data_IF_178399311984
#
_entry.id   IF_178399311984
#
_cell.length_a   1.000
_cell.length_b   1.000
_cell.length_c   1.000
_cell.angle_alpha   90.00
_cell.angle_beta   90.00
_cell.angle_gamma   90.00
#
_symmetry.space_group_name_H-M   'P 1'
#
loop_
_entity.id
_entity.type
_entity.pdbx_description
1 polymer ?
#
# COMPACT_ATOMS: atom_id res chain seq x y z
N UNK A 1 -0.61 -23.82 19.78
CA UNK A 1 0.41 -23.57 21.20
C UNK A 1 1.86 -23.32 20.65
N UNK A 2 2.26 -24.88 19.69
CA UNK A 2 3.71 -24.43 19.05
C UNK A 2 3.99 -23.84 18.08
N UNK A 3 3.13 -23.38 17.50
CA UNK A 3 3.48 -22.17 16.15
C UNK A 3 2.86 -20.98 16.42
N UNK A 4 2.17 -20.75 17.67
CA UNK A 4 2.09 -19.44 17.92
C UNK A 4 3.79 -18.70 18.68
N UNK A 5 3.88 -19.89 19.37
CA UNK A 5 5.08 -19.53 20.50
C UNK A 5 6.64 -19.43 19.50
N UNK A 6 6.17 -19.98 18.15
CA UNK A 6 7.15 -19.41 17.28
C UNK A 6 7.50 -18.56 16.07
N UNK A 7 6.05 -17.72 16.95
CA UNK A 7 5.71 -16.82 15.93
C UNK A 7 5.73 -16.86 13.98
N UNK A 8 5.30 -18.04 13.40
CA UNK A 8 4.77 -19.00 12.62
C UNK A 8 3.36 -18.31 12.19
N UNK A 9 2.25 -18.05 12.58
CA UNK A 9 1.19 -17.65 12.37
C UNK A 9 1.02 -16.27 12.31
N UNK A 10 0.21 -15.85 10.87
CA UNK A 10 0.27 -14.37 10.59
C UNK A 10 -1.18 -14.76 10.29
N UNK A 11 -1.84 -13.48 10.15
CA UNK A 11 -3.53 -13.28 9.63
C UNK A 11 -3.25 -11.89 8.25
N UNK A 12 -4.43 -12.12 7.70
CA UNK A 12 -4.88 -11.09 6.61
C UNK A 12 -6.07 -10.59 7.34
N UNK A 13 -6.47 -9.67 8.11
CA UNK A 13 -7.80 -9.36 8.39
C UNK A 13 -8.41 -8.65 8.01
N UNK A 14 -9.51 -8.50 6.60
CA UNK A 14 -10.07 -7.73 6.45
C UNK A 14 -11.59 -7.78 7.16
N UNK A 15 -11.86 -8.01 8.24
CA UNK A 15 -12.71 -8.20 9.11
C UNK A 15 -13.58 -7.70 9.47
N UNK A 16 -12.96 -6.59 10.13
CA UNK A 16 -13.02 -5.92 11.34
C UNK A 16 -13.31 -4.19 10.72
N UNK A 17 -12.72 -4.12 9.20
CA UNK A 17 -12.78 -2.86 8.92
C UNK A 17 -14.64 -3.17 7.48
N UNK A 18 -14.08 -4.04 7.32
CA UNK A 18 -15.46 -4.46 6.08
C UNK A 18 -16.72 -4.80 7.11
N UNK A 19 -17.27 -5.24 8.10
CA UNK A 19 -18.21 -5.36 8.75
C UNK A 19 -19.24 -4.64 8.93
N UNK A 20 -18.75 -3.54 9.26
CA UNK A 20 -19.63 -1.99 9.83
C UNK A 20 -20.56 -1.62 8.00
N UNK A 21 -19.78 -2.12 6.98
CA UNK A 21 -20.58 -1.76 5.79
C UNK A 21 -21.50 -2.75 5.15
N UNK A 22 -21.14 -3.85 5.85
CA UNK A 22 -20.95 -5.40 4.90
C UNK A 22 -22.84 -5.57 3.83
N UNK A 23 -23.95 -5.28 5.54
CA UNK A 23 -25.03 -5.29 5.17
C UNK A 23 -25.38 -3.58 4.23
N UNK A 24 -24.98 -2.79 4.10
CA UNK A 24 -25.27 -1.81 3.21
C UNK A 24 -24.31 -2.34 1.68
N UNK A 25 -23.54 -2.67 1.97
CA UNK A 25 -22.76 -3.01 0.25
C UNK A 25 -23.50 -4.56 -0.18
N UNK A 26 -24.18 -5.68 0.82
CA UNK A 26 -24.36 -6.33 0.14
C UNK A 26 -26.35 -5.91 -0.14
N UNK A 27 -26.82 -4.85 0.30
CA UNK A 27 -28.29 -4.35 -0.32
C UNK A 27 -27.78 -3.97 -2.01
N UNK A 28 -26.59 -3.83 -2.24
CA UNK A 28 -26.36 -3.33 -3.83
C UNK A 28 -26.54 -4.64 -4.39
N UNK A 29 -25.78 -4.95 -5.89
CA UNK A 29 -25.44 -6.05 -6.37
C UNK A 29 -24.75 -6.73 -6.08
N UNK A 30 -23.76 -6.38 -5.08
CA UNK A 30 -22.67 -7.27 -4.76
C UNK A 30 -22.75 -7.87 -3.35
N UNK A 31 -22.16 -8.83 -3.67
CA UNK A 31 -22.55 -10.06 -2.50
C UNK A 31 -21.03 -10.53 -2.27
N UNK A 32 -20.37 -9.69 -0.64
CA UNK A 32 -19.46 -9.79 -0.04
C UNK A 32 -19.38 -10.53 1.16
N UNK A 33 -18.07 -11.08 1.74
CA UNK A 33 -17.76 -11.50 3.12
C UNK A 33 -16.69 -10.35 3.93
N UNK A 34 -16.96 -10.41 4.95
CA UNK A 34 -15.98 -9.82 5.66
C UNK A 34 -15.44 -10.96 5.86
N UNK A 35 -13.93 -11.22 5.22
CA UNK A 35 -12.92 -12.20 5.22
C UNK A 35 -11.60 -11.77 6.44
N UNK A 36 -11.30 -13.24 7.35
CA UNK A 36 -10.28 -13.24 7.93
C UNK A 36 -9.47 -14.86 7.24
N UNK A 37 -8.06 -14.48 6.73
CA UNK A 37 -6.88 -15.75 6.30
C UNK A 37 -6.10 -15.77 7.34
N UNK A 38 -5.87 -17.31 7.66
CA UNK A 38 -4.96 -17.61 8.72
C UNK A 38 -3.71 -17.97 7.85
N UNK A 39 -2.98 -17.67 8.14
CA UNK A 39 -1.61 -18.03 7.21
C UNK A 39 -0.50 -18.43 8.00
N UNK A 40 0.44 -19.47 7.84
CA UNK A 40 1.36 -20.46 8.18
C UNK A 40 2.42 -20.65 7.53
N UNK A 41 3.53 -19.82 8.54
CA UNK A 41 5.33 -20.33 7.68
C UNK A 41 5.31 -20.92 7.72
N UNK A 42 5.88 -22.09 6.47
CA UNK A 42 6.46 -23.23 6.63
C UNK A 42 8.05 -22.90 7.14
N UNK A 43 8.58 -24.20 7.55
CA UNK A 43 9.96 -24.34 7.51
C UNK A 43 10.95 -24.03 6.45
N UNK A 44 10.41 -23.86 5.19
CA UNK A 44 10.99 -23.43 3.79
C UNK A 44 10.86 -21.81 3.68
N UNK A 45 10.16 -21.07 4.41
CA UNK A 45 10.39 -19.67 4.65
C UNK A 45 9.23 -19.66 3.84
N UNK A 46 8.33 -20.32 3.24
CA UNK A 46 7.17 -19.60 2.17
C UNK A 46 6.24 -19.84 3.32
N UNK A 47 4.80 -18.97 3.16
CA UNK A 47 3.43 -18.73 3.85
C UNK A 47 2.19 -20.24 3.08
N UNK A 48 1.95 -20.57 3.86
CA UNK A 48 0.60 -21.19 3.72
C UNK A 48 -0.55 -20.92 4.11
N UNK A 49 -1.90 -20.66 3.26
CA UNK A 49 -2.81 -20.41 3.80
C UNK A 49 -3.84 -21.73 4.80
N UNK A 50 -3.94 -21.55 5.25
CA UNK A 50 -5.01 -22.84 6.48
C UNK A 50 -6.00 -22.44 6.83
N UNK A 51 -6.47 -21.52 7.05
CA UNK A 51 -8.84 -21.26 6.75
C UNK A 51 -8.47 -19.77 6.37
N UNK A 52 -10.02 -19.89 6.01
CA UNK A 52 -9.90 -18.61 5.48
C UNK A 52 -11.70 -18.74 5.95
N UNK A 53 -11.80 -17.70 7.10
CA UNK A 53 -13.02 -17.48 7.61
C UNK A 53 -14.19 -15.91 6.85
N UNK A 54 -14.81 -16.74 6.81
CA UNK A 54 -16.03 -15.93 5.66
C UNK A 54 -16.85 -15.46 6.21
N UNK A 55 -17.12 -14.23 7.00
CA UNK A 55 -18.29 -13.23 7.91
C UNK A 55 -19.90 -12.66 7.30
N UNK A 56 -20.83 -12.83 7.87
CA UNK A 56 -21.65 -11.93 7.36
C UNK A 56 -22.44 -11.04 8.50
N UNK A 57 -23.17 -10.24 8.40
CA UNK A 57 -23.92 -9.21 9.73
C UNK A 57 -25.01 -10.54 9.81
N UNK A 58 -25.19 -10.74 11.24
CA UNK A 58 -26.49 -11.99 11.50
C UNK A 58 -27.53 -11.33 10.99
N UNK A 59 -28.48 -11.86 10.15
CA UNK A 59 -30.08 -11.66 9.35
C UNK A 59 -30.78 -10.61 10.06
N UNK A 60 -30.86 -11.25 11.46
CA UNK A 60 -32.32 -10.24 12.45
C UNK A 60 -31.37 -8.80 12.64
N UNK A 61 -30.22 -8.43 12.44
CA UNK A 61 -29.39 -7.35 12.64
C UNK A 61 -28.26 -7.35 13.24
N UNK A 62 -27.52 -6.15 13.12
CA UNK A 62 -26.08 -5.91 13.54
C UNK A 62 -25.83 -5.83 15.06
N UNK A 63 -26.89 -6.03 15.78
CA UNK A 63 -26.57 -6.14 17.30
C UNK A 63 -26.82 -7.37 17.88
N UNK A 64 -27.16 -8.55 16.66
CA UNK A 64 -27.15 -9.94 17.13
C UNK A 64 -25.78 -10.49 16.47
N UNK A 65 -24.91 -9.45 16.26
CA UNK A 65 -23.31 -9.97 15.89
C UNK A 65 -23.00 -10.04 14.51
N UNK A 66 -22.72 -11.40 13.95
CA UNK A 66 -21.91 -11.73 13.31
C UNK A 66 -22.08 -13.26 12.95
N UNK A 67 -22.64 -13.92 11.40
CA UNK A 67 -22.60 -15.44 11.39
C UNK A 67 -21.29 -15.58 10.49
N UNK A 68 -20.45 -16.58 10.41
CA UNK A 68 -19.26 -17.27 10.35
C UNK A 68 -19.29 -18.91 10.02
N UNK A 69 -18.62 -19.06 8.42
CA UNK A 69 -18.35 -20.10 7.99
C UNK A 69 -17.09 -20.32 8.00
N UNK A 70 -16.30 -20.98 7.85
CA UNK A 70 -14.39 -21.69 7.79
C UNK A 70 -14.63 -22.26 6.42
N UNK A 71 -13.35 -22.51 5.66
CA UNK A 71 -12.96 -22.99 4.96
C UNK A 71 -11.51 -23.49 5.18
N UNK A 72 -11.29 -24.73 4.69
CA UNK A 72 -9.99 -24.98 4.98
C UNK A 72 -9.38 -25.43 3.33
N UNK A 73 -8.55 -25.46 2.93
CA UNK A 73 -7.68 -25.83 2.17
C UNK A 73 -8.43 -26.92 1.55
N UNK A 74 -8.54 -27.80 0.45
CA UNK A 74 -8.93 -28.58 -0.80
C UNK A 74 -8.22 -28.54 -2.24
N UNK A 75 -8.17 -29.80 -2.65
CA UNK A 75 -7.33 -29.63 -3.86
C UNK A 75 -8.23 -30.70 -4.95
N UNK A 76 -9.06 -31.19 -4.32
CA UNK A 76 -10.24 -32.54 -5.65
C UNK A 76 -11.56 -32.35 -5.29
N UNK A 77 -12.40 -32.34 -6.27
CA UNK A 77 -13.79 -32.27 -6.09
C UNK A 77 -14.96 -31.04 -5.75
N UNK A 78 -15.97 -30.90 -4.97
CA UNK A 78 -16.57 -29.58 -4.86
C UNK A 78 -16.03 -28.99 -4.14
N UNK A 79 -15.07 -29.43 -2.93
CA UNK A 79 -14.71 -28.60 -1.81
C UNK A 79 -13.18 -27.76 -2.28
N UNK A 80 -12.75 -28.72 -3.54
CA UNK A 80 -11.56 -27.61 -3.96
C UNK A 80 -12.16 -26.51 -4.65
N UNK A 81 -13.20 -25.98 -5.14
CA UNK A 81 -13.73 -25.20 -6.28
C UNK A 81 -14.55 -24.37 -5.17
N UNK A 82 -14.93 -25.15 -3.88
CA UNK A 82 -15.25 -24.19 -2.24
C UNK A 82 -13.64 -23.27 -2.28
N UNK A 83 -13.19 -24.00 -1.87
CA UNK A 83 -11.49 -23.36 -1.47
C UNK A 83 -11.42 -22.32 -2.70
N UNK A 84 -11.27 -22.92 -3.99
CA UNK A 84 -11.20 -21.53 -4.39
C UNK A 84 -11.95 -20.25 -4.96
N UNK A 85 -13.91 -20.67 -4.62
CA UNK A 85 -14.11 -19.59 -4.08
C UNK A 85 -14.39 -18.78 -2.83
N UNK A 86 -13.26 -19.20 -1.90
CA UNK A 86 -13.28 -18.31 -0.66
C UNK A 86 -11.61 -17.92 -0.76
N UNK A 87 -10.67 -18.70 -0.93
CA UNK A 87 -9.88 -17.40 -1.78
C UNK A 87 -10.06 -16.32 -2.57
N UNK A 88 -10.94 -16.32 -3.80
CA UNK A 88 -11.33 -15.18 -4.91
C UNK A 88 -12.59 -14.34 -3.91
N UNK A 89 -12.88 -14.41 -2.58
CA UNK A 89 -13.93 -13.68 -1.72
C UNK A 89 -12.93 -12.64 -1.05
N UNK A 90 -11.61 -13.37 -0.49
CA UNK A 90 -10.93 -13.25 0.37
C UNK A 90 -10.02 -12.00 -0.67
N UNK A 91 -10.12 -12.24 -1.81
CA UNK A 91 -8.92 -11.23 -3.34
C UNK A 91 -10.29 -9.83 -3.24
N UNK A 92 -11.36 -10.18 -2.95
CA UNK A 92 -11.65 -8.94 -3.70
C UNK A 92 -12.00 -8.39 -2.38
N UNK A 93 -11.82 -9.03 -0.90
CA UNK A 93 -11.81 -7.97 0.05
C UNK A 93 -10.45 -6.88 0.09
N UNK A 94 -9.51 -7.70 -0.34
CA UNK A 94 -7.99 -7.46 -0.45
C UNK A 94 -7.88 -6.22 -1.89
N UNK A 95 -8.70 -6.36 -2.98
CA UNK A 95 -8.87 -5.69 -4.07
C UNK A 95 -9.33 -4.09 -3.96
N UNK A 96 -10.36 -4.48 -2.42
CA UNK A 96 -11.46 -2.98 -2.73
C UNK A 96 -10.72 -2.15 -1.17
N UNK A 97 -9.49 -2.97 -0.48
CA UNK A 97 -9.02 -2.65 0.33
C UNK A 97 -7.59 -1.67 0.52
N UNK A 98 -6.90 -2.75 -0.59
CA UNK A 98 -5.86 -1.96 -1.78
C UNK A 98 -5.51 -0.73 -2.33
N UNK A 99 -7.10 -0.89 -3.56
CA UNK A 99 -7.18 0.71 -3.94
C UNK A 99 -7.78 1.91 -3.04
N UNK A 100 -8.63 1.14 -2.07
CA UNK A 100 -9.17 2.80 -1.31
C UNK A 100 -8.70 2.90 -0.60
N UNK A 101 -8.03 2.01 0.42
CA UNK A 101 -6.79 2.37 1.49
C UNK A 101 -5.55 2.42 1.42
N UNK A 102 -4.83 1.03 0.91
CA UNK A 102 -3.16 1.52 0.68
C UNK A 102 -3.10 2.01 -0.75
N UNK A 103 -3.47 2.38 -1.46
CA UNK A 103 -3.30 2.93 -2.42
C UNK A 103 -3.64 4.37 -2.42
N UNK A 104 -5.00 4.75 -2.57
CA UNK A 104 -5.70 6.03 -2.20
C UNK A 104 -5.59 6.68 -1.22
N UNK A 105 -6.07 6.21 0.01
CA UNK A 105 -6.02 6.99 1.18
C UNK A 105 -3.99 6.98 1.41
N UNK A 106 -3.35 6.06 1.41
CA UNK A 106 -2.33 5.84 2.03
C UNK A 106 -1.58 6.62 1.53
N UNK A 107 -1.32 6.92 0.02
CA UNK A 107 -0.76 7.80 -0.51
C UNK A 107 -0.90 8.92 -1.51
N UNK A 108 -2.10 8.95 -2.25
CA UNK A 108 -2.76 10.13 -3.11
C UNK A 108 -3.05 11.07 -2.16
N UNK A 109 -4.19 10.55 -1.35
CA UNK A 109 -4.97 11.58 -0.75
C UNK A 109 -4.20 12.13 0.97
N UNK A 110 -3.61 11.75 1.58
CA UNK A 110 -2.43 11.87 2.44
C UNK A 110 -0.89 12.64 1.89
N UNK A 111 -1.15 12.64 0.69
CA UNK A 111 0.37 13.37 0.14
C UNK A 111 -0.05 15.01 0.06
N UNK A 112 -1.58 14.78 -0.54
CA UNK A 112 -2.05 16.48 -1.26
C UNK A 112 -1.38 17.34 -0.10
N UNK A 113 -2.11 17.03 1.20
CA UNK A 113 -1.93 18.08 2.64
C UNK A 113 -0.60 18.77 2.52
N UNK A 114 0.19 18.07 2.39
CA UNK A 114 1.94 18.22 2.35
C UNK A 114 2.06 19.06 1.30
N UNK A 115 1.32 18.90 0.04
CA UNK A 115 1.52 19.74 -1.29
C UNK A 115 1.07 21.03 -1.07
N UNK A 116 0.33 21.11 -0.65
CA UNK A 116 -0.53 22.44 -0.26
C UNK A 116 0.36 23.31 0.84
N UNK A 117 0.43 22.69 1.82
CA UNK A 117 0.94 22.97 3.03
C UNK A 117 2.45 23.82 2.91
N UNK A 118 3.37 23.24 1.61
CA UNK A 118 4.71 23.57 1.36
C UNK A 118 4.96 24.56 0.88
N UNK A 119 3.98 24.60 -0.18
CA UNK A 119 4.12 25.75 -1.19
C UNK A 119 3.35 27.25 -0.91
N UNK A 120 2.36 26.52 0.71
CA UNK A 120 2.09 27.82 1.21
C UNK A 120 2.74 28.62 2.16
N UNK A 121 3.71 27.82 2.47
CA UNK A 121 4.57 28.32 4.16
C UNK A 121 6.06 28.35 3.29
N UNK A 122 6.49 27.76 2.68
CA UNK A 122 7.99 27.27 2.39
C UNK A 122 8.86 28.41 1.22
N UNK A 123 9.15 28.67 1.58
CA UNK A 123 9.51 29.83 0.01
C UNK A 123 10.56 28.70 -0.76
N UNK A 124 10.23 29.02 -2.02
CA UNK A 124 11.47 28.40 -3.15
C UNK A 124 12.37 28.03 -2.92
N UNK A 125 13.41 28.79 -2.38
CA UNK A 125 14.63 29.16 -2.17
C UNK A 125 14.80 28.46 -0.68
N UNK A 126 13.87 27.82 0.19
CA UNK A 126 13.82 27.32 1.72
C UNK A 126 14.41 25.67 1.29
N UNK A 127 15.15 25.12 2.32
CA UNK A 127 15.69 23.91 2.22
C UNK A 127 15.18 22.65 2.03
N UNK A 128 13.68 22.81 3.24
CA UNK A 128 13.07 21.98 3.37
C UNK A 128 12.15 21.89 1.51
N UNK A 129 11.43 23.33 1.50
CA UNK A 129 11.22 22.83 -0.22
C UNK A 129 11.89 22.84 -1.17
N UNK A 130 13.49 22.50 -1.18
CA UNK A 130 13.67 22.41 -2.12
C UNK A 130 14.05 20.77 -2.41
N UNK A 131 13.90 20.03 -0.70
CA UNK A 131 13.92 18.83 -0.65
C UNK A 131 12.84 18.20 -1.17
N UNK A 132 11.34 18.52 -0.26
CA UNK A 132 10.31 18.00 -0.84
C UNK A 132 9.35 18.11 -2.26
N UNK A 133 10.03 19.30 -2.52
CA UNK A 133 9.43 19.61 -4.36
C UNK A 133 9.43 18.42 -5.23
N UNK A 134 10.56 18.04 -5.78
CA UNK A 134 10.74 16.88 -6.33
C UNK A 134 9.47 15.44 -6.28
N UNK A 135 9.22 15.66 -4.94
CA UNK A 135 8.45 14.41 -4.08
C UNK A 135 6.84 15.20 -4.81
N UNK A 136 6.45 15.68 -4.89
CA UNK A 136 5.30 16.47 -5.49
C UNK A 136 4.49 16.25 -6.73
N UNK A 137 5.74 15.91 -7.95
CA UNK A 137 5.20 16.45 -9.52
C UNK A 137 4.06 15.27 -9.23
N UNK A 138 3.24 15.83 -9.90
CA UNK A 138 1.70 15.70 -10.44
C UNK A 138 0.63 15.28 -9.64
N UNK A 139 1.09 15.07 -8.40
CA UNK A 139 0.41 14.55 -7.15
C UNK A 139 -1.39 15.38 -7.12
N UNK A 140 -1.26 16.33 -7.29
CA UNK A 140 -2.05 17.32 -6.88
C UNK A 140 -3.13 17.59 -8.46
N UNK A 141 -2.40 17.07 -9.49
CA UNK A 141 -3.30 17.03 -11.10
C UNK A 141 -3.39 15.61 -10.96
N UNK A 142 -3.01 14.57 -10.35
CA UNK A 142 -3.41 13.27 -10.94
C UNK A 142 -5.07 13.25 -9.79
N UNK A 143 -4.69 14.09 -8.85
CA UNK A 143 -5.75 13.62 -7.45
C UNK A 143 -7.33 14.42 -8.05
N UNK A 144 -6.69 15.44 -8.51
CA UNK A 144 -8.02 16.40 -9.14
C UNK A 144 -8.45 15.60 -9.94
N UNK A 145 -7.69 15.03 -11.39
CA UNK A 145 -8.76 13.91 -12.36
C UNK A 145 -9.24 12.87 -11.38
N UNK A 146 -8.53 12.50 -10.70
CA UNK A 146 -9.23 11.17 -9.98
C UNK A 146 -10.78 11.43 -9.18
N UNK A 147 -10.49 12.64 -8.33
CA UNK A 147 -11.70 13.62 -8.08
C UNK A 147 -13.21 13.67 -8.67
N UNK A 148 -12.62 13.93 -10.24
CA UNK A 148 -13.73 14.37 -11.21
C UNK A 148 -14.21 13.02 -11.83
N UNK A 149 -13.24 11.77 -12.10
CA UNK A 149 -13.49 10.67 -13.19
C UNK A 149 -13.30 9.52 -12.31
N UNK A 150 -12.68 9.12 -11.03
CA UNK A 150 -12.22 7.96 -11.01
C UNK A 150 -13.31 7.44 -9.47
N UNK A 151 -12.98 8.47 -8.56
CA UNK A 151 -13.97 8.54 -7.14
C UNK A 151 -14.90 9.22 -7.01
N UNK A 152 -15.44 9.67 -8.11
CA UNK A 152 -16.90 10.48 -7.94
C UNK A 152 -17.81 9.85 -8.04
N UNK A 153 -19.15 10.15 -7.38
CA UNK A 153 -20.34 9.48 -7.88
C UNK A 153 -20.64 9.01 -9.03
N UNK A 154 -20.96 7.37 -9.13
CA UNK A 154 -21.05 7.12 -10.29
C UNK A 154 -19.86 6.94 -11.14
N UNK A 155 -18.50 7.46 -10.72
CA UNK A 155 -17.30 7.58 -11.24
C UNK A 155 -16.71 5.87 -11.46
N UNK A 156 -15.45 5.57 -12.00
CA UNK A 156 -14.88 4.51 -12.70
C UNK A 156 -14.67 3.39 -11.33
N UNK A 157 -14.55 3.91 -10.01
CA UNK A 157 -14.24 3.17 -8.80
C UNK A 157 -15.58 2.64 -8.37
N UNK A 158 -16.31 3.44 -8.41
CA UNK A 158 -18.13 3.13 -7.45
C UNK A 158 -18.47 1.74 -9.04
N UNK A 159 -18.08 2.07 -9.70
CA UNK A 159 -18.69 1.10 -10.65
C UNK A 159 -18.11 -0.65 -10.61
N UNK A 160 -16.54 -0.33 -10.44
CA UNK A 160 -15.68 -1.63 -11.02
C UNK A 160 -15.30 -2.27 -9.58
N UNK A 161 -15.58 -1.56 -8.32
CA UNK A 161 -14.59 -2.44 -7.11
C UNK A 161 -16.19 -2.12 -5.97
N UNK A 162 -15.82 -3.62 -5.25
CA UNK A 162 -17.29 -4.18 -4.35
C UNK A 162 -17.83 -2.66 -3.11
N UNK A 163 -17.26 -1.62 -2.79
CA UNK A 163 -17.35 -0.96 -1.83
C UNK A 163 -18.83 0.08 -2.55
N UNK A 164 -19.07 0.13 -4.07
CA UNK A 164 -19.80 1.14 -4.47
C UNK A 164 -20.11 2.43 -3.95
N UNK A 165 -20.79 2.87 -4.06
CA UNK A 165 -21.59 4.35 -2.96
C UNK A 165 -20.55 4.27 -1.76
N UNK A 166 -20.31 3.38 -1.33
CA UNK A 166 -19.66 3.31 0.33
C UNK A 166 -18.01 3.69 -0.32
N UNK A 167 -17.69 3.72 -1.38
CA UNK A 167 -16.20 3.70 -0.86
C UNK A 167 -15.56 5.15 0.19
N UNK A 168 -15.98 5.86 -0.84
CA UNK A 168 -15.58 7.19 0.29
C UNK A 168 -15.43 7.65 1.59
N UNK A 169 -17.64 6.89 1.74
CA UNK A 169 -17.33 6.83 2.89
C UNK A 169 -16.32 5.79 4.09
N UNK A 170 -16.19 4.52 3.41
CA UNK A 170 -15.43 3.72 3.92
C UNK A 170 -13.72 4.30 4.35
N UNK A 171 -13.56 5.03 3.07
CA UNK A 171 -11.87 5.21 3.33
C UNK A 171 -11.70 6.16 4.34
N UNK A 172 -12.81 7.21 4.60
CA UNK A 172 -12.84 8.35 5.49
C UNK A 172 -13.06 7.67 7.23
N UNK A 173 -13.54 6.47 7.44
CA UNK A 173 -13.73 5.45 8.35
C UNK A 173 -12.76 5.09 8.82
N UNK A 174 -11.89 4.84 8.01
CA UNK A 174 -10.87 3.61 7.86
C UNK A 174 -9.48 5.26 8.44
N UNK A 175 -9.60 6.31 7.89
CA UNK A 175 -8.73 7.33 7.91
C UNK A 175 -8.86 7.76 9.56
N UNK A 176 -9.53 7.54 10.34
CA UNK A 176 -9.39 7.63 11.83
C UNK A 176 -8.73 7.24 12.74
N UNK A 177 -8.04 5.32 12.09
CA UNK A 177 -7.12 4.85 12.67
C UNK A 177 -6.02 5.20 11.78
N UNK A 178 -5.47 6.03 11.14
CA UNK A 178 -4.28 7.08 10.41
C UNK A 178 -3.48 7.04 10.90
N UNK A 179 -2.27 6.57 11.52
CA UNK A 179 -1.34 7.12 11.92
C UNK A 179 -0.10 7.38 11.64
N UNK A 180 0.56 8.95 11.09
CA UNK A 180 1.31 9.65 10.32
C UNK A 180 2.85 8.70 10.44
N UNK A 181 3.43 8.39 11.70
CA UNK A 181 4.22 7.93 12.20
C UNK A 181 4.30 6.64 12.25
N UNK A 182 3.23 6.23 11.52
CA UNK A 182 3.25 4.69 11.93
C UNK A 182 3.31 4.13 10.21
N UNK A 183 3.39 5.49 9.52
CA UNK A 183 3.76 5.21 7.67
C UNK A 183 5.21 4.90 7.33
N UNK A 184 5.96 5.50 8.75
CA UNK A 184 7.35 4.84 8.49
C UNK A 184 7.41 3.60 8.42
N UNK A 185 8.49 2.77 7.70
CA UNK A 185 7.95 0.84 7.16
C UNK A 185 8.83 0.59 8.73
N UNK A 186 9.98 0.70 9.19
CA UNK A 186 10.06 0.03 10.28
C UNK A 186 8.86 -0.05 11.65
N UNK A 187 8.14 1.11 11.60
CA UNK A 187 6.84 1.33 12.46
C UNK A 187 5.92 0.70 12.05
N UNK A 188 5.55 0.45 10.77
CA UNK A 188 4.33 -0.11 10.24
C UNK A 188 4.70 -2.35 10.51
N UNK A 189 6.18 -2.23 10.15
CA UNK A 189 6.46 -3.74 10.76
C UNK A 189 6.19 -4.32 11.50
N UNK A 190 6.37 -3.60 12.32
CA UNK A 190 6.66 -3.67 13.82
C UNK A 190 5.03 -3.79 14.52
N UNK A 191 4.00 -2.34 13.91
CA UNK A 191 3.05 -2.26 14.69
C UNK A 191 1.80 -3.41 13.73
N UNK A 192 2.22 -4.15 12.70
CA UNK A 192 1.69 -5.46 12.12
C UNK A 192 2.20 -6.78 12.63
N UNK A 193 3.39 -5.94 13.68
CA UNK A 193 3.86 -7.41 14.41
C UNK A 193 4.67 -8.80 13.28
N UNK A 194 4.70 -8.03 12.31
CA UNK A 194 5.73 -8.97 10.92
C UNK A 194 7.31 -8.74 11.21
N UNK A 195 8.25 -7.99 11.84
CA UNK A 195 9.42 -7.60 12.54
C UNK A 195 8.97 -7.50 14.06
N UNK A 196 10.66 -7.54 14.83
CA UNK A 196 10.70 -6.75 15.75
C UNK A 196 12.19 -6.14 16.16
N UNK A 197 12.43 -5.04 16.94
CA UNK A 197 13.11 -4.51 17.13
C UNK A 197 14.35 -5.57 17.52
N UNK A 198 15.92 -5.56 17.19
CA UNK A 198 16.83 -5.94 17.65
C UNK A 198 17.92 -5.44 17.00
N UNK A 199 18.54 -4.74 18.02
CA UNK A 199 19.84 -4.13 18.05
C UNK A 199 21.20 -4.47 17.22
N UNK A 200 21.27 -5.98 17.01
CA UNK A 200 22.18 -6.86 16.45
C UNK A 200 21.92 -7.08 14.72
N UNK A 201 20.92 -6.97 14.47
CA UNK A 201 20.70 -6.61 13.34
C UNK A 201 20.87 -5.78 12.46
N UNK A 202 20.77 -5.82 11.28
CA UNK A 202 21.11 -4.57 9.99
C UNK A 202 19.85 -3.25 10.47
N UNK A 203 20.08 -2.20 10.42
CA UNK A 203 19.08 -1.23 10.72
C UNK A 203 18.31 -1.14 12.17
N UNK A 204 18.42 -2.36 12.81
CA UNK A 204 17.81 -2.28 14.61
C UNK A 204 16.56 -3.17 14.23
N UNK A 205 16.29 -3.91 12.93
CA UNK A 205 15.37 -4.52 13.03
C UNK A 205 15.53 -5.54 12.37
N UNK A 206 14.62 -7.03 12.72
CA UNK A 206 14.44 -8.26 12.56
C UNK A 206 13.33 -8.39 11.96
N UNK A 207 13.61 -8.91 10.51
CA UNK A 207 12.11 -9.79 10.09
C UNK A 207 10.91 -10.73 11.18
N UNK A 208 10.13 -11.23 10.78
CA UNK A 208 9.52 -12.52 11.21
C UNK A 208 9.64 -13.29 9.81
N UNK A 209 9.32 -12.93 8.85
CA UNK A 209 9.56 -13.43 7.67
C UNK A 209 10.94 -13.38 7.12
N UNK A 210 11.91 -13.99 6.90
CA UNK A 210 12.98 -13.32 6.58
C UNK A 210 13.34 -13.18 4.99
N UNK A 211 12.25 -13.86 4.27
CA UNK A 211 12.22 -13.46 3.15
C UNK A 211 10.95 -12.82 2.33
N UNK A 212 10.52 -11.80 3.08
CA UNK A 212 9.43 -11.01 3.05
C UNK A 212 9.70 -9.76 1.77
N UNK A 213 9.74 -10.24 0.64
CA UNK A 213 10.46 -8.98 -0.29
C UNK A 213 10.14 -7.76 -0.38
N UNK A 214 8.69 -7.06 -0.21
CA UNK A 214 7.93 -5.64 0.50
C UNK A 214 9.30 -5.43 1.23
N UNK A 215 9.11 -6.37 2.50
CA UNK A 215 9.91 -5.72 3.30
C UNK A 215 11.04 -5.02 3.61
N UNK A 216 12.16 -6.40 2.97
CA UNK A 216 13.46 -6.79 2.84
C UNK A 216 14.08 -5.38 1.33
N UNK A 217 13.05 -5.55 0.59
CA UNK A 217 13.79 -4.33 -0.20
C UNK A 217 13.43 -2.89 -0.05
N UNK A 218 12.29 -2.59 0.76
CA UNK A 218 11.60 -1.22 0.81
C UNK A 218 12.75 -0.81 2.48
N UNK A 219 13.10 -1.61 3.42
CA UNK A 219 14.26 -1.36 4.65
C UNK A 219 15.39 -0.98 3.88
N UNK A 220 15.89 -0.97 2.94
CA UNK A 220 17.25 -1.18 1.95
C UNK A 220 16.49 0.84 1.45
N UNK A 221 15.93 0.95 0.68
CA UNK A 221 14.95 1.97 0.29
C UNK A 221 14.78 3.48 1.43
N UNK A 222 14.10 2.97 2.04
CA UNK A 222 13.62 3.77 3.67
C UNK A 222 15.21 4.33 4.02
N UNK A 223 15.80 3.47 4.72
CA UNK A 223 17.17 3.55 5.48
C UNK A 223 18.24 4.58 4.33
N UNK A 224 18.27 4.12 2.92
CA UNK A 224 18.86 5.38 1.99
C UNK A 224 18.52 7.27 2.01
N UNK A 225 16.95 6.99 2.08
CA UNK A 225 16.18 7.80 1.98
C UNK A 225 16.32 8.79 3.36
N UNK A 226 16.47 7.88 4.58
CA UNK A 226 16.87 8.41 5.88
C UNK A 226 17.98 9.25 5.86
N UNK A 227 18.88 8.80 5.62
CA UNK A 227 20.57 8.91 5.45
C UNK A 227 20.92 10.16 4.16
N UNK A 228 20.44 9.94 2.77
CA UNK A 228 20.10 11.01 2.41
C UNK A 228 19.44 12.16 3.36
N UNK A 229 18.45 12.06 3.73
CA UNK A 229 17.47 13.29 4.43
C UNK A 229 18.79 14.21 5.47
N UNK A 230 19.18 12.90 6.30
CA UNK A 230 19.73 13.55 7.63
C UNK A 230 21.03 13.93 7.58
N UNK A 231 21.95 13.60 6.38
CA UNK A 231 22.87 14.14 5.52
C UNK A 231 22.78 15.70 4.52
N UNK A 232 21.16 15.78 4.20
CA UNK A 232 20.91 16.92 4.31
C UNK A 232 20.41 18.60 5.13
N UNK A 233 19.56 17.50 6.04
CA UNK A 233 18.79 18.52 7.17
C UNK A 233 20.25 18.94 8.28
N UNK A 234 21.21 17.93 8.30
CA UNK A 234 22.32 18.35 9.23
C UNK A 234 22.88 19.48 8.47
N UNK A 235 23.19 19.91 7.44
CA UNK A 235 23.73 20.65 6.65
C UNK A 235 23.05 22.19 6.99
N UNK A 236 21.84 22.22 6.92
CA UNK A 236 21.51 23.56 7.05
C UNK A 236 20.71 23.67 8.43
N UNK A 237 20.39 22.85 8.85
CA UNK A 237 20.04 22.66 10.81
C UNK A 237 21.24 22.16 11.90
N UNK A 238 22.04 22.91 11.95
CA UNK A 238 23.28 22.79 12.77
C UNK A 238 23.01 21.85 13.93
N UNK A 239 21.86 22.80 14.86
CA UNK A 239 21.04 22.45 16.37
C UNK A 239 19.67 22.85 16.19
N UNK A 240 19.38 22.61 17.06
CA UNK A 240 17.63 22.60 17.24
C UNK A 240 17.23 23.57 17.09
N UNK A 241 17.81 24.52 17.88
CA UNK A 241 17.58 25.91 18.05
C UNK A 241 17.12 27.01 16.61
N UNK A 242 17.70 26.32 15.83
CA UNK A 242 17.50 27.08 14.31
C UNK A 242 16.24 26.73 13.63
N UNK A 243 15.87 25.09 13.98
CA UNK A 243 14.72 24.29 13.66
C UNK A 243 13.13 25.46 14.20
N UNK A 244 13.63 25.52 15.57
CA UNK A 244 12.49 26.52 16.61
C UNK A 244 12.80 27.87 15.94
N UNK A 245 13.27 28.53 15.58
CA UNK A 245 13.47 30.27 15.10
C UNK A 245 13.16 29.97 13.55
N UNK A 246 12.87 28.83 12.68
CA UNK A 246 12.25 28.67 11.52
C UNK A 246 10.84 28.94 11.24
N UNK A 247 10.70 30.08 10.90
CA UNK A 247 9.57 30.63 10.96
C UNK A 247 8.38 29.74 9.72
N UNK A 248 9.30 29.56 9.16
CA UNK A 248 8.46 29.06 7.79
C UNK A 248 8.45 27.45 8.15
N UNK A 249 8.95 27.20 8.76
CA UNK A 249 9.01 25.57 8.61
C UNK A 249 8.42 25.38 9.60
N UNK A 250 8.03 25.96 10.95
CA UNK A 250 6.84 26.26 12.31
C UNK A 250 5.09 26.11 11.58
N UNK A 251 5.44 27.50 10.57
CA UNK A 251 4.12 27.72 10.16
C UNK A 251 3.60 26.46 8.82
N UNK A 252 4.82 25.95 8.50
CA UNK A 252 4.18 24.55 7.43
C UNK A 252 4.15 23.42 7.79
N UNK A 253 4.36 23.17 9.44
CA UNK A 253 4.31 22.18 10.42
C UNK A 253 2.89 22.09 10.80
N UNK A 254 2.62 23.07 11.47
CA UNK A 254 1.78 23.90 11.64
C UNK A 254 -0.10 24.09 10.85
N UNK A 255 0.26 24.22 9.92
CA UNK A 255 -0.88 24.39 9.08
C UNK A 255 -1.31 22.74 8.50
N UNK A 256 0.19 22.19 8.17
CA UNK A 256 -0.17 20.44 7.75
C UNK A 256 -0.88 19.66 8.41
N UNK A 257 -0.74 20.28 10.03
CA UNK A 257 -1.28 19.39 10.98
C UNK A 257 -2.76 19.75 11.14
N UNK A 258 -2.92 21.48 11.57
CA UNK A 258 -4.08 21.58 12.30
C UNK A 258 -4.88 21.60 10.78
N UNK A 259 -4.55 22.20 10.14
CA UNK A 259 -5.74 22.52 8.41
C UNK A 259 -5.70 21.32 7.95
N UNK A 260 -4.22 21.02 7.41
CA UNK A 260 -4.21 19.62 6.06
C UNK A 260 -4.32 18.57 6.43
N UNK A 261 -4.33 18.11 7.99
CA UNK A 261 -4.80 16.74 8.39
C UNK A 261 -6.00 17.49 9.31
N UNK A 262 -6.44 18.28 9.29
CA UNK A 262 -7.06 19.04 10.62
C UNK A 262 -7.77 18.33 11.65
N UNK A 263 -8.58 17.22 11.04
CA UNK A 263 -9.42 16.24 11.51
C UNK A 263 -8.83 15.02 12.92
N UNK A 264 -7.12 15.12 12.61
CA UNK A 264 -6.40 14.68 13.40
C UNK A 264 -5.70 15.50 14.15
N UNK A 265 -5.58 16.80 13.83
CA UNK A 265 -4.95 17.83 14.46
C UNK A 265 -4.55 17.32 16.23
N UNK A 266 -5.56 17.16 17.08
CA UNK A 266 -5.37 16.67 18.09
C UNK A 266 -4.67 15.43 19.01
N UNK A 267 -4.43 14.64 17.87
CA UNK A 267 -3.48 13.19 18.27
C UNK A 267 -2.45 13.80 18.37
N UNK A 268 -1.83 12.82 19.82
CA UNK A 268 -0.71 12.67 20.51
C UNK A 268 0.53 12.62 19.82
N UNK A 269 0.61 11.93 18.72
CA UNK A 269 1.70 11.30 17.99
C UNK A 269 2.15 11.98 17.18
N UNK A 270 1.64 13.24 16.67
CA UNK A 270 1.94 13.91 15.74
C UNK A 270 3.39 14.87 16.01
N UNK A 271 4.93 14.15 15.78
CA UNK A 271 5.80 15.35 16.06
C UNK A 271 5.90 17.17 16.26
N UNK A 272 6.60 17.20 16.91
CA UNK A 272 6.55 19.00 17.07
C UNK A 272 6.93 20.12 16.80
N UNK A 273 8.03 19.27 15.47
CA UNK A 273 8.60 19.81 14.77
C UNK A 273 10.10 20.77 15.88
N UNK A 274 10.34 20.50 16.84
CA UNK A 274 11.61 21.09 17.85
C UNK A 274 12.68 20.62 17.54
N UNK A 275 12.93 19.59 17.08
CA UNK A 275 14.33 19.39 16.70
C UNK A 275 15.01 18.96 15.41
N UNK A 276 16.00 18.67 14.90
CA UNK A 276 16.51 17.74 13.69
C UNK A 276 15.77 16.88 13.53
N UNK A 277 16.03 16.19 14.48
CA UNK A 277 15.50 14.41 14.85
C UNK A 277 14.18 14.45 14.15
N UNK A 278 12.88 15.71 15.00
CA UNK A 278 11.91 15.73 14.45
C UNK A 278 11.74 15.90 12.75
N UNK A 279 12.55 16.52 12.32
CA UNK A 279 12.42 17.20 11.05
C UNK A 279 12.78 15.98 9.90
N UNK A 280 13.97 15.23 10.11
CA UNK A 280 14.51 14.08 9.42
C UNK A 280 13.52 13.17 9.33
N UNK A 281 12.75 12.34 10.90
CA UNK A 281 12.00 11.35 10.46
C UNK A 281 10.69 11.87 10.08
N UNK A 282 10.19 13.04 9.81
CA UNK A 282 8.96 13.50 8.91
C UNK A 282 9.32 13.88 7.74
N UNK A 283 10.08 14.30 7.45
CA UNK A 283 10.80 14.24 5.56
C UNK A 283 10.81 12.75 5.16
N UNK A 284 11.34 12.25 5.98
CA UNK A 284 11.50 10.23 5.57
C UNK A 284 10.59 9.83 5.42
N UNK A 285 9.27 10.08 5.91
CA UNK A 285 7.72 9.94 6.05
C UNK A 285 7.51 9.92 4.98
N UNK A 286 7.29 10.99 4.66
CA UNK A 286 6.51 12.12 3.27
C UNK A 286 7.70 11.57 2.00
N UNK A 287 9.19 11.64 1.76
CA UNK A 287 9.53 10.99 0.93
C UNK A 287 9.34 9.20 0.53
N UNK A 288 9.07 8.80 1.47
CA UNK A 288 8.66 7.38 1.58
C UNK A 288 7.55 6.83 0.82
N UNK A 289 6.05 7.81 1.66
CA UNK A 289 4.86 7.58 1.08
C UNK A 289 4.78 8.12 -0.25
N UNK A 290 5.75 9.47 -0.40
CA UNK A 290 5.97 9.83 -2.29
C UNK A 290 6.28 8.90 -2.91
N UNK A 291 7.04 7.92 -2.72
CA UNK A 291 7.68 7.25 -3.48
C UNK A 291 7.80 5.83 -3.62
N UNK A 292 8.36 5.07 -2.65
CA UNK A 292 8.22 4.00 -2.77
C UNK A 292 7.23 3.10 -2.19
N UNK A 293 6.53 3.78 -0.90
CA UNK A 293 5.31 3.49 -0.83
C UNK A 293 4.19 3.12 -1.91
N UNK A 294 3.93 3.99 -2.27
CA UNK A 294 3.48 4.29 -3.83
C UNK A 294 3.20 3.42 -4.67
N UNK A 295 4.83 3.63 -4.87
CA UNK A 295 5.77 2.70 -6.20
C UNK A 295 5.09 1.13 -6.14
N UNK A 296 5.18 0.35 -4.68
CA UNK A 296 4.99 -0.58 -4.11
C UNK A 296 3.22 -1.21 -4.47
N UNK A 297 2.48 -0.23 -4.61
CA UNK A 297 1.03 -0.35 -4.79
C UNK A 297 0.51 -0.13 -5.76
N UNK A 298 1.40 0.52 -6.66
CA UNK A 298 1.10 1.12 -7.85
C UNK A 298 1.17 0.49 -8.81
N UNK A 299 2.69 0.02 -8.88
CA UNK A 299 2.95 -0.31 -10.59
C UNK A 299 3.12 -1.67 -10.80
N UNK A 300 2.81 -2.30 -9.14
CA UNK A 300 2.27 -4.02 -9.69
C UNK A 300 0.54 -4.12 -10.22
N UNK A 301 -0.11 -3.32 -9.83
CA UNK A 301 -1.68 -3.34 -10.30
C UNK A 301 -2.50 -3.95 -11.47
N UNK A 302 -1.37 -3.62 -12.70
CA UNK A 302 -1.95 -4.32 -13.99
C UNK A 302 -0.54 -6.00 -14.45
N UNK A 303 0.60 -5.99 -13.70
CA UNK A 303 1.03 -7.14 -13.37
C UNK A 303 0.65 -8.15 -13.00
N UNK A 304 -0.20 -7.72 -11.90
CA UNK A 304 -0.89 -8.88 -10.82
C UNK A 304 -2.21 -9.05 -10.88
N UNK A 305 -3.26 -7.79 -11.49
CA UNK A 305 -4.67 -7.50 -11.04
C UNK A 305 -4.92 -7.48 -12.86
N UNK A 306 -4.21 -7.76 -13.79
CA UNK A 306 -4.05 -7.84 -15.26
C UNK A 306 -5.39 -8.97 -16.07
N UNK A 307 -5.09 -10.04 -15.05
CA UNK A 307 -5.80 -10.99 -14.99
C UNK A 307 -7.07 -11.54 -14.17
N UNK A 308 -7.84 -10.94 -13.74
CA UNK A 308 -8.90 -10.09 -13.01
C UNK A 308 -9.41 -11.57 -12.25
N UNK A 309 -9.31 -13.42 -12.86
CA UNK A 309 -9.50 -13.92 -11.80
C UNK A 309 -8.84 -14.18 -10.75
N UNK A 310 -7.00 -13.58 -11.02
CA UNK A 310 -6.10 -13.37 -9.68
C UNK A 310 -6.56 -12.32 -8.91
N UNK A 311 -7.08 -11.15 -8.93
CA UNK A 311 -7.58 -10.42 -8.28
C UNK A 311 -8.99 -9.54 -8.55
N UNK A 312 -9.75 -10.42 -8.69
CA UNK A 312 -11.25 -9.79 -8.67
C UNK A 312 -11.50 -9.01 -7.51
N UNK A 313 -12.55 -7.58 -8.05
CA UNK A 313 -12.62 -6.80 -7.51
C UNK A 313 -14.05 -6.74 -7.31
N UNK A 314 -14.84 -7.42 -7.76
CA UNK A 314 -16.23 -7.47 -7.18
C UNK A 314 -16.71 -9.17 -6.77
N UNK A 315 -17.32 -9.41 -6.17
CA UNK A 315 -18.15 -10.70 -5.74
C UNK A 315 -19.56 -10.66 -5.84
N UNK A 316 -20.18 -11.16 -6.74
CA UNK A 316 -22.07 -11.01 -7.56
C UNK A 316 -22.94 -11.97 -6.72
N UNK A 317 -21.96 -13.13 -6.18
CA UNK A 317 -23.05 -14.34 -5.57
C UNK A 317 -22.36 -14.75 -4.53
N UNK A 318 -22.91 -14.65 -3.08
CA UNK A 318 -23.08 -15.80 -2.11
C UNK A 318 -22.04 -17.06 -2.79
N UNK A 319 -21.61 -17.82 -1.81
CA UNK A 319 -21.12 -19.13 -1.67
C UNK A 319 -22.37 -19.95 -1.92
N UNK A 320 -22.34 -20.97 -2.92
CA UNK A 320 -23.02 -21.84 -2.95
C UNK A 320 -23.46 -22.91 -1.83
N UNK A 321 -25.00 -22.86 -1.53
CA UNK A 321 -24.95 -24.06 -0.11
C UNK A 321 -25.68 -25.62 -0.67
N UNK A 322 -25.25 -26.34 0.07
CA UNK A 322 -25.16 -27.82 -0.19
C UNK A 322 -26.73 -27.77 -0.54
N UNK A 323 -27.33 -27.87 -1.78
CA UNK A 323 -28.83 -28.72 -2.39
C UNK A 323 -29.41 -27.51 -2.94
N UNK A 324 -28.66 -26.34 -2.90
CA UNK A 324 -28.89 -25.67 -3.80
C UNK A 324 -28.53 -26.01 -5.37
N UNK A 325 -29.46 -25.44 -6.49
CA UNK A 325 -29.45 -25.69 -7.86
C UNK A 325 -27.54 -25.14 -7.68
N UNK A 326 -27.18 -24.36 -7.60
CA UNK A 326 -25.87 -23.56 -7.54
C UNK A 326 -24.66 -24.24 -7.17
N UNK A 327 -25.09 -25.43 -6.18
CA UNK A 327 -24.41 -26.16 -5.63
C UNK A 327 -24.04 -27.05 -6.72
N UNK A 328 -25.08 -27.63 -7.58
CA UNK A 328 -25.30 -28.67 -8.14
C UNK A 328 -24.88 -27.89 -9.45
N UNK A 329 -24.53 -27.29 -9.73
CA UNK A 329 -23.56 -26.51 -11.31
C UNK A 329 -22.47 -26.15 -10.56
N UNK A 330 -22.07 -25.69 -9.52
CA UNK A 330 -20.78 -26.01 -8.57
C UNK A 330 -19.59 -27.47 -8.89
N UNK A 331 -20.70 -28.35 -8.84
CA UNK A 331 -20.39 -29.65 -8.96
C UNK A 331 -19.33 -30.11 -10.64
N UNK A 332 -21.12 -29.40 -11.79
CA UNK A 332 -20.80 -30.06 -12.67
C UNK A 332 -19.53 -28.88 -13.51
N UNK A 333 -19.94 -27.74 -13.19
CA UNK A 333 -19.12 -26.37 -14.28
C UNK A 333 -18.73 -25.38 -13.45
N UNK A 334 -17.66 -25.65 -12.12
CA UNK A 334 -16.89 -24.95 -11.13
C UNK A 334 -16.54 -23.78 -11.69
N UNK A 335 -15.63 -23.97 -12.75
CA UNK A 335 -15.59 -22.32 -13.78
C UNK A 335 -16.51 -20.99 -13.98
N UNK A 336 -17.79 -21.91 -14.45
CA UNK A 336 -18.98 -21.41 -14.48
C UNK A 336 -19.33 -20.50 -13.66
N UNK A 337 -19.52 -21.12 -11.97
CA UNK A 337 -19.47 -20.87 -11.08
C UNK A 337 -18.80 -19.79 -10.21
N UNK A 338 -17.35 -19.52 -10.15
CA UNK A 338 -16.38 -19.17 -10.48
C UNK A 338 -16.31 -17.69 -10.99
N UNK A 339 -16.73 -18.05 -12.50
CA UNK A 339 -16.94 -16.95 -12.98
C UNK A 339 -18.87 -15.50 -13.39
N UNK A 340 -19.24 -16.76 -12.84
CA UNK A 340 -20.60 -15.77 -12.30
C UNK A 340 -20.21 -15.39 -11.16
N UNK A 341 -19.81 -15.72 -10.23
CA UNK A 341 -18.95 -15.22 -8.79
C UNK A 341 -18.82 -14.03 -8.60
N UNK A 342 -17.33 -13.87 -9.38
CA UNK A 342 -16.44 -12.76 -9.81
C UNK A 342 -16.98 -11.61 -10.41
N UNK A 343 -16.11 -10.15 -10.60
CA UNK A 343 -16.20 -9.50 -11.60
C UNK A 343 -16.76 -9.69 -12.77
N UNK A 344 -17.80 -8.95 -13.41
CA UNK A 344 -18.58 -9.21 -14.67
C UNK A 344 -17.83 -8.76 -15.92
N UNK A 345 -17.47 -9.20 -16.72
CA UNK A 345 -16.97 -9.26 -17.93
C UNK A 345 -16.84 -7.77 -18.26
N UNK A 346 -17.79 -6.87 -18.27
CA UNK A 346 -17.93 -5.24 -18.89
C UNK A 346 -17.36 -4.76 -17.64
N UNK A 347 -17.30 -4.91 -16.39
CA UNK A 347 -16.47 -4.35 -15.26
C UNK A 347 -15.34 -4.70 -15.53
N UNK A 348 -14.47 -5.96 -15.81
CA UNK A 348 -13.27 -6.56 -16.37
C UNK A 348 -12.74 -5.72 -17.34
N UNK A 349 -13.60 -5.19 -18.13
CA UNK A 349 -12.85 -4.61 -19.65
C UNK A 349 -12.35 -3.22 -18.66
N UNK A 350 -13.54 -2.76 -18.24
CA UNK A 350 -12.83 -1.17 -17.61
C UNK A 350 -11.86 -1.11 -16.65
N UNK A 351 -11.74 -2.01 -15.57
CA UNK A 351 -10.80 -2.13 -14.46
C UNK A 351 -9.52 -2.24 -14.96
N UNK A 352 -9.27 -3.38 -15.77
CA UNK A 352 -8.30 -3.64 -16.55
C UNK A 352 -7.50 -2.65 -17.65
N UNK A 353 -8.59 -2.18 -18.33
CA UNK A 353 -8.08 -0.72 -19.23
C UNK A 353 -7.31 0.18 -18.45
N UNK A 354 -7.96 0.51 -16.88
CA UNK A 354 -8.12 1.23 -16.03
C UNK A 354 -6.41 1.31 -15.25
N UNK A 355 -6.36 0.09 -15.01
CA UNK A 355 -5.13 -0.50 -14.03
C UNK A 355 -3.82 -0.37 -15.05
N UNK A 356 -3.85 -0.75 -16.44
CA UNK A 356 -2.97 -0.49 -17.91
C UNK A 356 -2.45 0.45 -17.85
N UNK A 357 -3.38 1.59 -17.74
CA UNK A 357 -2.75 3.33 -17.68
C UNK A 357 -2.15 3.76 -16.37
N UNK A 358 -2.89 3.31 -15.11
CA UNK A 358 -2.26 3.68 -13.71
C UNK A 358 -1.15 2.79 -13.41
N UNK A 359 -0.84 1.59 -14.20
CA UNK A 359 0.73 1.03 -14.30
C UNK A 359 1.93 1.00 -14.93
N UNK A 360 1.73 2.08 -15.67
CA UNK A 360 2.54 3.10 -16.58
C UNK A 360 3.22 4.27 -16.39
N UNK A 361 4.54 3.85 -16.94
CA UNK A 361 5.84 5.16 -16.33
C UNK A 361 5.67 5.97 -17.33
N UNK A 362 5.76 7.37 -17.54
CA UNK A 362 5.73 8.01 -18.38
C UNK A 362 6.86 8.13 -18.98
N UNK A 363 7.40 8.56 -20.07
CA UNK A 363 8.84 8.42 -20.55
C UNK A 363 9.68 10.04 -20.37
N UNK A 364 9.25 10.83 -19.72
CA UNK A 364 9.57 12.58 -18.91
C UNK A 364 9.02 11.71 -17.18
N UNK A 365 9.33 10.66 -16.64
CA UNK A 365 8.98 10.26 -15.36
C UNK A 365 10.23 10.38 -14.83
N UNK A 366 10.49 11.23 -13.52
CA UNK A 366 11.64 11.45 -12.55
C UNK A 366 11.93 10.12 -11.47
N UNK A 367 12.86 9.21 -11.47
CA UNK A 367 12.79 8.86 -10.68
C UNK A 367 13.56 8.91 -9.17
N UNK A 368 13.06 8.03 -8.00
CA UNK A 368 13.88 8.61 -6.72
C UNK A 368 15.81 8.10 -6.92
N UNK A 369 16.11 9.35 -6.63
CA UNK A 369 17.44 10.12 -6.42
C UNK A 369 17.95 10.43 -7.82
N UNK A 370 17.05 11.09 -8.83
CA UNK A 370 16.76 11.72 -9.76
C UNK A 370 16.40 13.33 -9.32
N UNK A 371 16.74 14.10 -10.50
CA UNK A 371 16.21 15.64 -10.11
C UNK A 371 15.60 16.14 -12.09
N UNK A 372 14.82 16.99 -12.09
CA UNK A 372 14.65 17.28 -13.43
C UNK A 372 15.50 18.68 -13.49
N UNK A 373 16.17 19.28 -12.48
CA UNK A 373 17.79 20.12 -13.02
C UNK A 373 18.24 19.84 -12.41
N UNK A 374 19.82 19.52 -12.82
CA UNK A 374 21.05 19.58 -11.98
C UNK A 374 21.16 21.04 -11.14
N UNK A 375 20.92 21.64 -11.53
CA UNK A 375 20.93 23.53 -10.71
C UNK A 375 20.09 23.72 -9.88
N UNK A 376 19.58 22.51 -8.93
CA UNK A 376 18.34 22.94 -8.24
C UNK A 376 19.02 23.78 -6.89
N UNK A 377 20.28 23.44 -6.49
CA UNK A 377 20.75 24.52 -5.74
C UNK A 377 22.52 24.32 -5.98
N UNK A 378 23.05 25.94 -5.56
CA UNK A 378 24.29 26.04 -5.35
C UNK A 378 25.39 25.47 -4.30
N UNK A 379 24.73 24.76 -3.31
CA UNK A 379 25.11 24.55 -2.29
C UNK A 379 25.84 22.77 -2.72
N UNK A 380 27.13 22.91 -2.44
CA UNK A 380 28.25 21.55 -2.74
C UNK A 380 28.02 20.50 -1.94
N UNK A 381 27.76 20.71 -0.83
CA UNK A 381 27.63 19.36 0.66
C UNK A 381 25.56 18.93 0.19
N UNK A 382 24.87 19.29 0.10
CA UNK A 382 23.79 19.13 -0.45
C UNK A 382 23.76 17.96 -1.76
N UNK A 383 23.92 18.71 -3.19
CA UNK A 383 24.61 18.12 -4.18
C UNK A 383 25.58 16.77 -3.94
N UNK A 384 27.00 16.83 -3.02
CA UNK A 384 27.27 15.28 -3.04
C UNK A 384 26.85 14.63 -1.99
N UNK A 385 25.66 14.90 -1.12
CA UNK A 385 24.71 13.65 -0.31
C UNK A 385 23.70 13.27 -1.78
N UNK A 386 23.37 14.02 -2.50
CA UNK A 386 22.37 13.91 -3.39
C UNK A 386 23.26 12.84 -4.12
N UNK A 387 24.15 12.75 -4.77
CA UNK A 387 24.90 12.06 -5.76
C UNK A 387 25.12 10.56 -4.88
N UNK A 388 25.46 10.63 -3.20
CA UNK A 388 25.86 9.29 -2.57
C UNK A 388 24.86 8.55 -2.49
N UNK A 389 23.27 9.34 -2.32
CA UNK A 389 22.11 8.84 -2.37
C UNK A 389 21.59 7.95 -3.50
N UNK A 390 21.86 8.76 -4.91
CA UNK A 390 21.87 8.28 -5.63
C UNK A 390 22.38 6.81 -6.40
N UNK A 391 24.02 6.81 -5.65
CA UNK A 391 24.80 5.85 -5.93
C UNK A 391 24.46 4.82 -5.02
N UNK A 392 23.84 4.93 -4.10
CA UNK A 392 23.10 3.99 -2.99
C UNK A 392 22.12 3.51 -3.29
N UNK A 393 21.46 3.75 -4.28
CA UNK A 393 19.86 3.39 -4.91
C UNK A 393 20.85 2.46 -5.54
N UNK A 394 21.45 2.73 -7.13
CA UNK A 394 22.01 1.67 -7.66
C UNK A 394 22.69 0.20 -6.70
N UNK A 395 23.22 -0.05 -6.16
CA UNK A 395 23.98 -0.66 -5.10
C UNK A 395 22.75 -1.46 -4.51
N UNK A 396 21.50 -0.81 -4.30
CA UNK A 396 20.14 -1.89 -3.81
C UNK A 396 19.97 -2.32 -5.06
N UNK A 397 19.46 -1.61 -5.98
CA UNK A 397 19.04 -2.14 -7.21
C UNK A 397 19.84 -4.04 -8.09
N UNK A 398 21.41 -3.35 -7.96
CA UNK A 398 22.29 -4.80 -7.83
C UNK A 398 21.62 -5.84 -7.05
N UNK A 399 21.53 -5.49 -5.60
CA UNK A 399 21.40 -6.48 -4.55
C UNK A 399 20.00 -7.20 -4.92
N UNK A 400 19.47 -5.95 -5.48
CA UNK A 400 17.45 -7.03 -4.99
C UNK A 400 17.90 -7.67 -6.52
N UNK A 401 18.66 -7.69 -7.52
CA UNK A 401 18.79 -7.90 -8.60
C UNK A 401 19.29 -9.84 -8.01
N UNK A 402 20.12 -9.73 -7.50
CA UNK A 402 21.11 -10.70 -7.17
C UNK A 402 20.34 -11.71 -5.89
N UNK A 403 19.28 -11.36 -5.41
CA UNK A 403 18.46 -11.91 -4.75
C UNK A 403 17.07 -12.41 -5.45
N UNK A 404 16.74 -11.71 -6.93
CA UNK A 404 15.47 -11.99 -7.16
C UNK A 404 16.05 -13.51 -7.72
N UNK A 405 17.97 -13.71 -8.44
CA UNK A 405 18.37 -14.99 -9.01
C UNK A 405 18.79 -15.93 -7.98
N UNK A 406 18.33 -15.83 -6.69
CA UNK A 406 18.45 -16.72 -5.75
C UNK A 406 17.80 -18.05 -5.40
N UNK A 407 17.83 -18.99 -5.92
CA UNK A 407 17.11 -19.46 -5.92
C UNK A 407 16.45 -20.40 -4.11
N UNK A 408 16.96 -20.10 -3.49
CA UNK A 408 17.44 -20.07 -2.00
C UNK A 408 16.16 -19.35 -1.67
N UNK A 409 15.44 -17.75 -2.10
CA UNK A 409 14.46 -17.34 -1.67
C UNK A 409 13.48 -17.09 -2.21
N UNK A 410 12.70 -18.27 -2.02
CA UNK A 410 11.82 -18.46 -2.55
C UNK A 410 10.60 -18.04 -2.66
N UNK A 411 10.40 -16.84 -1.84
CA UNK A 411 9.10 -15.50 -2.15
C UNK A 411 9.07 -14.91 -2.66
N UNK A 412 10.45 -14.62 -3.31
CA UNK A 412 10.65 -13.47 -4.81
C UNK A 412 10.17 -13.64 -6.11
N UNK A 413 10.06 -14.78 -6.43
CA UNK A 413 9.59 -15.63 -7.53
C UNK A 413 8.03 -16.42 -7.81
N UNK A 414 7.94 -16.93 -7.14
CA UNK A 414 7.29 -17.57 -6.34
C UNK A 414 6.95 -18.61 -7.83
N UNK A 415 5.37 -19.63 -7.39
CA UNK A 415 4.98 -20.76 -9.07
C UNK A 415 5.06 -19.78 -9.88
N UNK A 416 4.83 -18.52 -10.28
CA UNK A 416 4.23 -17.69 -11.40
C UNK A 416 5.15 -17.31 -11.65
N UNK A 417 6.42 -17.73 -11.79
CA UNK A 417 7.74 -17.22 -12.06
C UNK A 417 8.29 -15.61 -12.46
N UNK A 418 7.55 -14.75 -11.61
CA UNK A 418 7.16 -13.55 -11.79
C UNK A 418 8.84 -12.62 -10.70
N UNK A 419 9.86 -12.36 -10.90
CA UNK A 419 10.62 -11.61 -10.36
C UNK A 419 10.15 -10.55 -9.58
N UNK A 420 10.14 -10.32 -8.26
CA UNK A 420 9.73 -8.99 -7.12
C UNK A 420 10.74 -7.98 -7.91
N UNK A 421 10.23 -7.08 -9.06
CA UNK A 421 11.06 -5.80 -9.08
C UNK A 421 9.91 -4.74 -8.64
N UNK A 422 9.00 -4.32 -8.03
CA UNK A 422 8.34 -2.92 -7.80
C UNK A 422 8.94 -2.62 -7.01
N UNK A 423 10.34 -2.49 -6.12
CA UNK A 423 11.10 -1.63 -5.48
C UNK A 423 12.33 -1.62 -6.13
N UNK A 424 12.58 -2.13 -7.03
CA UNK A 424 14.18 -1.45 -8.18
C UNK A 424 13.90 -0.33 -8.34
N UNK A 425 14.98 0.71 -8.26
CA UNK A 425 15.06 2.31 -8.23
C UNK A 425 14.37 2.78 -9.46
N UNK A 426 15.38 2.22 -10.64
CA UNK A 426 15.27 2.67 -12.13
C UNK A 426 13.98 1.76 -12.69
N UNK A 427 13.74 2.73 -14.10
CA UNK A 427 12.73 2.06 -14.80
C UNK A 427 12.81 2.96 -16.17
N UNK A 428 12.55 2.18 -16.96
CA UNK A 428 11.85 2.85 -18.67
C UNK A 428 10.63 3.82 -18.77
N UNK A 429 10.25 4.11 -19.62
CA UNK A 429 8.58 4.15 -19.96
C UNK A 429 7.98 3.10 -19.92
N UNK A 430 6.58 3.12 -19.76
CA UNK A 430 6.01 2.18 -20.15
C UNK A 430 5.34 1.16 -18.70
N UNK A 431 5.11 -0.37 -19.16
CA UNK A 431 4.36 -1.19 -18.15
C UNK A 431 5.46 -2.14 -17.58
N UNK A 432 6.53 -1.95 -16.79
CA UNK A 432 7.02 -2.59 -16.46
C UNK A 432 7.57 -3.63 -15.21
N UNK A 433 6.27 -3.22 -14.41
CA UNK A 433 6.56 -3.59 -12.91
C UNK A 433 7.83 -3.57 -12.00
N UNK A 434 8.03 -1.95 -12.14
CA UNK A 434 9.46 -1.90 -11.98
C UNK A 434 9.95 -0.15 -11.82
N UNK A 435 10.53 0.37 -10.89
CA UNK A 435 10.87 1.82 -11.00
C UNK A 435 10.09 2.60 -9.67
N UNK A 436 10.61 2.90 -9.23
CA UNK A 436 10.40 3.89 -8.01
C UNK A 436 10.64 5.45 -8.03
N UNK A 437 9.40 6.35 -8.97
CA UNK A 437 9.02 7.58 -8.84
C UNK A 437 9.64 8.11 -7.57
N UNK A 438 9.85 9.68 -7.67
CA UNK A 438 9.82 10.69 -6.66
C UNK A 438 8.62 10.67 -6.31
N UNK A 439 7.49 10.85 -6.96
CA UNK A 439 6.06 11.35 -6.28
C UNK A 439 4.75 10.51 -7.02
N UNK A 440 3.75 10.54 -6.10
CA UNK A 440 2.43 9.93 -6.64
C UNK A 440 2.02 10.79 -8.12
N UNK A 441 2.37 10.22 -8.82
CA UNK A 441 2.43 11.03 -10.64
C UNK A 441 1.65 10.17 -11.07
N UNK A 442 0.68 9.11 -11.15
CA UNK A 442 0.10 8.30 -11.56
C UNK A 442 -1.51 7.66 -10.69
#
# INVERSE_FOLDING_TARGET
MHALKQNKLFILDHHDALMPYLRRINSTSNKIYASRTVLFLKSDGTLKPLVIELSLPHPDGDQFGRISKVYTPAEEGVEGSIWQLAKAYVAVNDSGYHQLISHWLNTHAVCEPVVIATNRQLSVVHPIYKLLHPHFRDTMNINAFARQILINAGGILETTVFPARYAMEMSSVVYKDWVFTEQALPADLINRGVAVKDANSPHGLRLLIDDYPYAVDGIEIWFAIKTWVEDYCSFYYKTDDIIQKDIELQSWWKELVEEGHGDKKDEPWWPKMQTRKDLVETCTIIIWTASALHAAVNFGQYPYAGYLPNRPTISRKFMPEKGTPEYKELESSPDTVFLKTITAQLQTVLGIALIEILSRHSTDEVYLGQRDTPEWTADTEPLKAFAKFGSKLAEIEDRITRMNNDEKLKNRVGPVKMPYTLLFPTSEGGLTGRGIPNSVSI
#
